data_IF_230109329483
#
_entry.id   IF_230109329483
#
_cell.length_a   1.000
_cell.length_b   1.000
_cell.length_c   1.000
_cell.angle_alpha   90.00
_cell.angle_beta   90.00
_cell.angle_gamma   90.00
#
_symmetry.space_group_name_H-M   'P 1'
#
loop_
_entity.id
_entity.type
_entity.pdbx_description
1 polymer ?
#
# COMPACT_ATOMS: atom_id res chain seq x y z
N UNK A 1 -25.63 24.24 1.93
CA UNK A 1 -26.16 25.52 2.34
C UNK A 1 -24.68 26.37 2.37
N UNK A 2 -23.49 26.21 3.15
CA UNK A 2 -22.36 26.45 2.87
C UNK A 2 -21.65 26.34 1.04
N UNK A 3 -22.36 25.04 0.74
CA UNK A 3 -21.61 25.09 -0.95
C UNK A 3 -22.14 25.91 -2.18
N UNK A 4 -23.58 26.14 -1.86
CA UNK A 4 -24.41 27.25 -2.62
C UNK A 4 -23.78 28.55 -2.45
N UNK A 5 -23.45 28.62 -0.87
CA UNK A 5 -22.45 30.11 -0.85
C UNK A 5 -21.18 30.27 -1.39
N UNK A 6 -20.25 29.16 -1.11
CA UNK A 6 -19.35 29.34 -2.42
C UNK A 6 -19.44 29.55 -3.52
N UNK A 7 -20.62 28.93 -4.15
CA UNK A 7 -20.40 29.15 -6.05
C UNK A 7 -21.22 30.19 -5.97
N UNK A 8 -22.10 30.73 -4.88
CA UNK A 8 -22.37 32.69 -5.61
C UNK A 8 -21.35 33.12 -5.14
N UNK A 9 -20.27 33.36 -4.33
CA UNK A 9 -19.39 34.19 -4.36
C UNK A 9 -18.53 34.11 -5.63
N UNK A 10 -17.72 32.07 -5.65
CA UNK A 10 -16.75 32.14 -6.91
C UNK A 10 -17.75 32.90 -8.55
N UNK A 11 -18.76 32.94 -8.32
CA UNK A 11 -19.82 33.20 -9.76
C UNK A 11 -19.59 34.80 -9.60
N UNK A 12 -19.37 35.53 -8.31
CA UNK A 12 -19.68 37.18 -8.31
C UNK A 12 -18.21 37.50 -8.63
N UNK A 13 -17.14 36.79 -7.58
CA UNK A 13 -15.77 37.11 -8.66
C UNK A 13 -15.24 36.98 -9.77
N UNK A 14 -15.86 35.78 -10.51
CA UNK A 14 -15.50 35.68 -12.00
C UNK A 14 -15.81 36.80 -12.70
N UNK A 15 -16.95 37.48 -12.19
CA UNK A 15 -17.81 38.57 -12.87
C UNK A 15 -17.22 39.99 -12.99
N UNK A 16 -16.52 40.09 -11.43
CA UNK A 16 -15.66 41.63 -10.88
C UNK A 16 -14.19 40.95 -11.61
N UNK A 17 -13.17 40.21 -11.21
CA UNK A 17 -11.82 39.44 -11.74
C UNK A 17 -11.90 39.02 -13.09
N UNK A 18 -12.55 38.70 -13.79
CA UNK A 18 -12.74 38.60 -15.30
C UNK A 18 -11.91 37.12 -15.46
N UNK A 19 -11.55 36.43 -14.28
CA UNK A 19 -10.97 35.06 -14.72
C UNK A 19 -11.34 34.28 -13.20
N UNK A 20 -11.20 32.34 -13.56
CA UNK A 20 -11.81 31.34 -12.71
C UNK A 20 -11.00 31.82 -11.20
N UNK A 21 -11.85 32.45 -10.30
CA UNK A 21 -11.35 32.83 -8.72
C UNK A 21 -10.48 31.75 -8.49
N UNK A 22 -9.10 31.43 -7.31
CA UNK A 22 -8.76 30.71 -6.74
C UNK A 22 -9.62 30.60 -5.19
N UNK A 23 -8.56 29.19 -4.92
CA UNK A 23 -9.29 28.95 -3.79
C UNK A 23 -9.24 29.35 -2.65
N UNK A 24 -7.74 30.63 -2.53
CA UNK A 24 -7.50 31.54 -1.57
C UNK A 24 -8.20 32.97 -1.49
N UNK A 25 -8.98 33.50 -2.66
CA UNK A 25 -9.14 34.86 -3.43
C UNK A 25 -10.98 33.99 -2.91
N UNK A 26 -11.58 33.23 -3.01
CA UNK A 26 -12.66 32.72 -2.20
C UNK A 26 -12.65 32.39 -0.78
N UNK A 27 -11.82 32.02 -0.06
CA UNK A 27 -11.55 31.56 1.15
C UNK A 27 -11.57 33.56 1.94
N UNK A 28 -10.99 34.13 1.56
CA UNK A 28 -10.44 35.69 1.93
C UNK A 28 -12.07 35.81 1.63
N UNK A 29 -12.53 36.10 0.85
CA UNK A 29 -14.61 36.99 0.85
C UNK A 29 -15.10 35.93 1.77
N UNK A 30 -14.85 35.22 1.77
CA UNK A 30 -16.08 34.32 2.77
C UNK A 30 -16.12 34.24 4.03
N UNK A 31 -14.25 34.76 4.14
CA UNK A 31 -13.67 34.58 6.01
C UNK A 31 -13.47 33.29 6.18
N UNK A 32 -13.39 32.02 5.28
CA UNK A 32 -13.50 30.94 5.90
C UNK A 32 -11.68 30.24 5.57
N UNK A 33 -11.28 28.76 6.22
CA UNK A 33 -10.35 28.72 6.10
C UNK A 33 -10.46 28.11 4.30
N UNK A 34 -8.83 28.37 4.35
CA UNK A 34 -8.82 27.74 2.83
C UNK A 34 -8.73 26.03 2.96
N UNK A 35 -8.84 25.18 3.71
CA UNK A 35 -8.59 23.76 3.35
C UNK A 35 -10.23 23.75 3.33
N UNK A 36 -11.11 24.44 4.18
CA UNK A 36 -12.45 24.12 4.03
C UNK A 36 -13.21 24.47 2.74
N UNK A 37 -12.77 25.75 2.33
CA UNK A 37 -13.13 26.17 0.72
C UNK A 37 -12.13 25.01 -0.36
N UNK A 38 -11.22 24.92 -0.09
CA UNK A 38 -10.69 23.73 -1.39
C UNK A 38 -11.61 22.25 -0.89
N UNK A 39 -11.84 22.03 0.32
CA UNK A 39 -12.68 20.95 0.54
C UNK A 39 -14.03 20.91 0.06
N UNK A 40 -14.73 22.00 -0.08
CA UNK A 40 -15.98 22.27 -0.33
C UNK A 40 -15.96 22.18 -1.76
N UNK A 41 -15.06 22.87 -2.49
CA UNK A 41 -14.86 22.97 -4.13
C UNK A 41 -14.82 21.47 -4.86
N UNK A 42 -14.05 21.17 -4.35
CA UNK A 42 -13.60 19.45 -4.43
C UNK A 42 -15.01 18.63 -4.16
N UNK A 43 -15.68 18.92 -3.59
CA UNK A 43 -16.56 17.93 -3.03
C UNK A 43 -18.18 18.96 -4.55
N UNK A 44 -18.21 20.03 -5.10
CA UNK A 44 -18.93 20.61 -5.88
C UNK A 44 -18.42 20.65 -7.40
N UNK A 45 -17.21 19.25 -7.46
CA UNK A 45 -16.96 18.81 -8.69
C UNK A 45 -18.02 17.73 -9.27
N UNK A 46 -18.81 18.37 -10.76
CA UNK A 46 -19.74 16.98 -10.81
C UNK A 46 -18.51 15.29 -10.93
N UNK A 47 -19.05 14.69 -11.04
CA UNK A 47 -18.37 13.28 -11.31
C UNK A 47 -18.86 13.26 -13.19
N UNK A 48 -17.44 12.73 -13.39
CA UNK A 48 -17.28 12.72 -14.68
C UNK A 48 -18.26 11.29 -15.28
N UNK A 49 -18.80 11.00 -16.67
CA UNK A 49 -19.39 9.61 -16.58
C UNK A 49 -18.10 8.96 -17.37
N UNK A 50 -17.47 7.26 -16.55
CA UNK A 50 -16.77 6.27 -17.22
C UNK A 50 -17.10 6.69 -18.72
N UNK A 51 -18.50 6.53 -19.30
CA UNK A 51 -18.52 6.61 -20.91
C UNK A 51 -18.91 7.60 -21.39
N UNK A 52 -17.87 8.90 -20.50
CA UNK A 52 -17.79 9.94 -21.29
C UNK A 52 -16.88 9.39 -22.78
N UNK A 53 -16.44 9.56 -24.11
CA UNK A 53 -15.85 9.65 -24.97
C UNK A 53 -14.67 10.37 -24.99
N UNK A 54 -13.49 9.55 -25.30
CA UNK A 54 -11.89 10.51 -24.97
C UNK A 54 -11.82 10.53 -26.55
N UNK A 55 -11.44 11.68 -26.94
CA UNK A 55 -10.91 12.11 -27.99
C UNK A 55 -12.04 12.12 -29.42
N UNK A 56 -11.40 11.92 -30.57
CA UNK A 56 -12.70 12.06 -32.13
C UNK A 56 -12.54 10.98 -32.02
N UNK A 57 -12.63 9.06 -31.01
CA UNK A 57 -12.70 8.25 -31.58
C UNK A 57 -13.59 7.91 -30.77
N UNK A 58 -15.24 7.12 -31.14
CA UNK A 58 -16.16 6.77 -30.64
C UNK A 58 -16.07 5.37 -29.70
N UNK A 59 -14.95 4.89 -29.84
CA UNK A 59 -14.32 3.58 -29.31
C UNK A 59 -13.51 3.74 -28.22
N UNK A 60 -13.28 4.72 -27.77
CA UNK A 60 -12.37 5.10 -26.43
C UNK A 60 -12.93 5.84 -25.65
N UNK A 61 -13.48 5.19 -24.30
CA UNK A 61 -14.59 5.85 -23.20
C UNK A 61 -13.40 6.44 -21.83
N UNK A 62 -13.58 7.22 -21.18
CA UNK A 62 -13.03 7.59 -19.95
C UNK A 62 -12.67 6.39 -19.25
N UNK A 63 -13.52 5.45 -19.07
CA UNK A 63 -13.18 4.19 -18.09
C UNK A 63 -11.87 3.20 -18.22
N UNK A 64 -11.85 3.42 -19.87
CA UNK A 64 -10.22 2.43 -20.27
C UNK A 64 -9.09 2.91 -19.70
N UNK A 65 -8.68 4.45 -19.51
CA UNK A 65 -7.93 4.77 -18.90
C UNK A 65 -7.63 4.68 -17.58
N UNK A 66 -8.92 4.30 -16.82
CA UNK A 66 -8.37 4.01 -15.09
C UNK A 66 -8.14 2.65 -15.04
N UNK A 67 -7.16 2.62 -13.95
CA UNK A 67 -5.95 1.47 -14.06
C UNK A 67 -6.88 1.12 -12.50
N UNK A 68 -7.14 -0.10 -12.57
CA UNK A 68 -7.49 -1.02 -11.53
C UNK A 68 -6.57 -0.97 -10.59
N UNK A 69 -6.55 0.21 -9.67
CA UNK A 69 -5.10 -0.13 -8.56
C UNK A 69 -5.07 -1.18 -7.97
N UNK A 70 -6.16 -1.70 -7.67
CA UNK A 70 -6.80 -3.09 -6.53
C UNK A 70 -6.83 -4.58 -7.37
N UNK A 71 -6.39 -4.40 -8.58
CA UNK A 71 -6.48 -6.01 -9.23
C UNK A 71 -5.02 -6.68 -8.92
N UNK A 72 -4.96 -7.72 -8.47
CA UNK A 72 -3.93 -8.25 -8.28
C UNK A 72 -3.06 -8.90 -9.69
N UNK A 73 -1.82 -8.36 -9.78
CA UNK A 73 -1.00 -8.43 -11.03
C UNK A 73 -0.86 -10.29 -10.75
N UNK A 74 -1.04 -10.38 -12.02
CA UNK A 74 -0.33 -12.21 -12.45
C UNK A 74 0.75 -12.40 -12.18
N UNK A 75 1.79 -11.47 -12.48
CA UNK A 75 2.92 -11.46 -12.18
C UNK A 75 3.57 -11.88 -10.88
N UNK A 76 3.05 -11.28 -9.93
CA UNK A 76 3.32 -10.54 -8.84
C UNK A 76 2.75 -12.67 -7.64
N UNK A 77 1.16 -11.96 -8.16
CA UNK A 77 0.59 -13.55 -7.57
C UNK A 77 1.43 -15.22 -8.17
N UNK A 78 2.23 -15.25 -8.86
CA UNK A 78 3.11 -16.38 -9.28
C UNK A 78 4.50 -15.98 -8.66
N UNK A 79 5.14 -14.97 -8.52
CA UNK A 79 6.42 -14.65 -7.66
C UNK A 79 6.04 -15.31 -6.41
N UNK A 80 4.95 -14.67 -5.71
CA UNK A 80 4.23 -14.86 -4.30
C UNK A 80 3.83 -16.56 -3.91
N UNK A 81 3.55 -17.09 -4.88
CA UNK A 81 3.42 -18.48 -5.14
C UNK A 81 4.78 -19.49 -5.24
N UNK A 82 5.74 -19.09 -6.16
CA UNK A 82 6.73 -19.35 -5.83
C UNK A 82 7.93 -19.10 -4.89
N UNK A 83 7.90 -18.24 -3.94
CA UNK A 83 8.82 -17.65 -2.55
C UNK A 83 8.03 -18.63 -2.02
N UNK A 84 6.65 -19.07 -1.52
CA UNK A 84 6.14 -19.91 -0.54
C UNK A 84 6.27 -21.69 -0.71
N UNK A 85 6.72 -21.86 -2.67
CA UNK A 85 7.26 -23.30 -2.18
C UNK A 85 8.82 -23.30 -2.23
N UNK A 86 9.13 -22.11 -2.12
CA UNK A 86 10.93 -22.29 -1.74
C UNK A 86 10.95 -21.94 -0.33
N UNK A 87 9.88 -21.30 0.36
CA UNK A 87 10.45 -21.26 2.18
C UNK A 87 9.78 -22.88 2.24
N UNK A 88 9.05 -23.49 1.65
CA UNK A 88 8.81 -24.83 2.09
C UNK A 88 9.75 -25.97 1.70
N UNK A 89 10.18 -25.93 0.81
CA UNK A 89 11.66 -26.68 0.83
C UNK A 89 12.69 -26.41 1.88
N UNK A 90 12.68 -25.12 1.96
CA UNK A 90 14.03 -24.74 2.79
C UNK A 90 13.70 -25.28 4.69
N UNK A 91 12.19 -25.04 4.80
CA UNK A 91 11.55 -25.86 5.95
C UNK A 91 12.05 -27.08 5.97
N UNK A 92 11.35 -27.89 4.68
CA UNK A 92 11.62 -29.15 4.60
C UNK A 92 13.43 -29.90 5.19
N UNK A 93 14.16 -29.11 5.12
CA UNK A 93 15.56 -29.38 5.56
C UNK A 93 16.04 -28.91 6.72
N UNK A 94 14.92 -28.56 7.55
CA UNK A 94 14.87 -28.14 9.11
C UNK A 94 14.41 -29.64 10.02
N UNK A 95 14.53 -29.92 11.02
CA UNK A 95 14.16 -31.05 11.47
C UNK A 95 12.94 -30.88 12.04
N UNK A 96 11.52 -31.45 11.75
CA UNK A 96 10.30 -31.88 12.45
C UNK A 96 9.73 -30.23 13.14
N UNK A 97 10.07 -30.44 14.68
CA UNK A 97 10.03 -29.65 15.78
C UNK A 97 10.86 -28.28 15.11
N UNK A 98 11.82 -27.84 14.74
CA UNK A 98 11.92 -26.71 13.80
C UNK A 98 11.35 -25.97 13.33
N UNK A 99 10.77 -27.01 12.24
CA UNK A 99 9.54 -26.37 11.13
C UNK A 99 8.62 -26.27 11.28
N UNK A 100 8.09 -27.02 13.06
CA UNK A 100 6.16 -26.71 13.28
C UNK A 100 6.64 -25.19 14.29
N UNK A 101 7.55 -25.42 14.88
CA UNK A 101 8.02 -23.82 15.70
C UNK A 101 7.83 -22.81 14.87
N UNK A 102 8.33 -22.51 13.63
CA UNK A 102 8.58 -21.93 13.10
C UNK A 102 7.07 -21.48 12.19
N UNK A 103 6.63 -22.23 11.81
CA UNK A 103 5.18 -22.71 11.01
C UNK A 103 4.36 -21.92 11.81
N UNK A 104 4.31 -22.04 13.41
CA UNK A 104 3.55 -21.28 14.06
C UNK A 104 3.91 -20.18 14.24
N UNK A 105 5.31 -19.97 14.61
CA UNK A 105 5.90 -18.44 14.72
C UNK A 105 4.89 -17.62 13.71
N UNK A 106 5.41 -17.73 12.63
CA UNK A 106 4.92 -17.03 11.53
C UNK A 106 3.70 -17.08 10.72
N UNK A 107 3.16 -17.81 11.24
CA UNK A 107 1.33 -18.56 10.42
C UNK A 107 1.62 -19.18 9.36
N UNK A 108 2.60 -19.74 8.90
CA UNK A 108 2.87 -20.01 7.16
C UNK A 108 1.88 -21.10 6.91
N UNK A 109 1.54 -21.63 7.51
CA UNK A 109 -0.03 -22.73 7.57
C UNK A 109 -1.16 -22.19 7.15
N UNK A 110 -1.68 -21.01 8.65
CA UNK A 110 -2.80 -20.68 8.87
C UNK A 110 -3.16 -19.38 8.46
N UNK A 111 -1.96 -18.55 8.12
CA UNK A 111 -1.95 -17.02 8.36
C UNK A 111 -1.85 -16.11 9.65
N UNK A 112 -1.70 -17.18 10.91
CA UNK A 112 -2.11 -16.16 11.85
C UNK A 112 -0.66 -16.63 12.75
N UNK A 113 0.05 -15.61 13.00
CA UNK A 113 1.42 -15.26 13.44
C UNK A 113 1.25 -15.97 15.19
N UNK A 114 1.75 -16.88 16.13
CA UNK A 114 1.83 -17.28 17.37
C UNK A 114 2.79 -16.74 17.68
N UNK A 115 2.67 -15.97 19.42
CA UNK A 115 3.65 -15.75 19.99
C UNK A 115 4.44 -16.88 20.67
N UNK A 116 5.69 -16.36 21.37
CA UNK A 116 6.43 -16.87 21.60
C UNK A 116 5.97 -18.44 22.99
N UNK A 117 5.30 -17.20 23.53
CA UNK A 117 4.65 -17.92 24.82
C UNK A 117 3.25 -18.75 24.20
N UNK A 118 2.41 -18.74 23.47
CA UNK A 118 1.22 -19.66 22.81
C UNK A 118 1.51 -20.46 21.96
N UNK A 119 2.93 -20.51 21.19
CA UNK A 119 4.07 -21.74 20.51
C UNK A 119 4.39 -22.64 22.05
N UNK A 120 4.66 -22.20 22.94
CA UNK A 120 5.18 -22.78 23.75
C UNK A 120 4.72 -23.41 24.68
N UNK A 121 3.11 -23.14 25.13
CA UNK A 121 2.31 -23.51 25.27
C UNK A 121 1.70 -24.76 24.58
N UNK A 122 1.60 -24.96 23.24
CA UNK A 122 1.07 -26.02 22.51
C UNK A 122 2.40 -26.85 22.46
N UNK A 123 3.69 -26.68 22.43
CA UNK A 123 4.88 -27.68 22.95
C UNK A 123 5.46 -27.79 24.11
N UNK A 124 4.37 -27.46 24.96
CA UNK A 124 4.41 -27.57 26.37
C UNK A 124 6.08 -27.69 26.75
N UNK A 125 6.58 -26.66 26.28
CA UNK A 125 8.00 -26.26 26.84
C UNK A 125 8.00 -24.49 26.98
N UNK A 126 8.67 -23.81 28.17
CA UNK A 126 9.29 -22.84 28.27
C UNK A 126 9.20 -21.89 27.04
N UNK A 127 9.12 -20.38 27.13
CA UNK A 127 9.09 -19.47 26.08
C UNK A 127 10.50 -19.22 25.66
N UNK A 128 11.44 -19.06 26.69
CA UNK A 128 13.13 -19.41 26.00
C UNK A 128 13.63 -20.40 25.31
N UNK A 129 12.92 -21.71 25.60
CA UNK A 129 13.30 -22.52 24.90
C UNK A 129 12.84 -23.04 23.46
N UNK A 130 11.13 -22.17 23.31
CA UNK A 130 11.10 -21.65 21.74
C UNK A 130 12.01 -20.84 20.94
N UNK A 131 12.29 -19.63 22.08
CA UNK A 131 13.42 -18.69 21.58
C UNK A 131 14.62 -19.77 20.84
N UNK A 132 15.18 -20.60 21.84
CA UNK A 132 16.05 -21.16 21.40
C UNK A 132 16.24 -22.08 20.16
N UNK A 133 15.00 -22.66 19.88
CA UNK A 133 15.17 -23.75 18.55
C UNK A 133 14.53 -22.40 17.89
N UNK A 134 13.73 -21.26 17.64
CA UNK A 134 13.72 -20.19 16.61
C UNK A 134 15.38 -19.96 16.46
N UNK A 135 15.42 -19.18 17.03
CA UNK A 135 16.82 -18.92 17.11
C UNK A 135 17.96 -19.32 16.30
N UNK A 136 17.95 -21.00 16.24
CA UNK A 136 18.67 -22.51 16.03
C UNK A 136 18.33 -22.43 14.23
N UNK A 137 16.86 -22.53 14.39
CA UNK A 137 16.47 -22.95 13.12
C UNK A 137 16.83 -21.33 11.87
N UNK A 138 16.47 -20.22 12.67
CA UNK A 138 17.20 -18.91 11.85
C UNK A 138 18.23 -19.36 11.19
N UNK A 139 19.30 -19.60 12.02
CA UNK A 139 21.12 -19.98 11.66
C UNK A 139 21.14 -20.78 11.06
N UNK A 140 20.29 -22.18 10.46
CA UNK A 140 20.66 -22.78 9.99
C UNK A 140 19.97 -22.51 8.20
N UNK A 141 19.03 -21.88 8.40
CA UNK A 141 18.20 -21.16 7.23
C UNK A 141 19.27 -20.12 6.58
N UNK A 142 20.21 -19.06 7.54
CA UNK A 142 21.16 -18.30 6.92
C UNK A 142 22.05 -19.18 6.36
N UNK A 143 22.76 -20.25 6.14
CA UNK A 143 24.11 -20.85 5.90
C UNK A 143 23.49 -20.86 4.48
N UNK A 144 24.61 -20.54 3.84
CA UNK A 144 25.17 -19.94 1.87
C UNK A 144 24.13 -21.15 1.24
N UNK A 145 24.17 -22.30 1.55
CA UNK A 145 23.37 -23.47 0.98
C UNK A 145 22.32 -23.03 0.57
N UNK A 146 21.09 -22.42 2.22
CA UNK A 146 20.09 -22.54 1.76
C UNK A 146 19.51 -20.84 1.42
N UNK A 147 20.01 -19.94 1.82
CA UNK A 147 19.88 -18.79 1.18
C UNK A 147 20.09 -18.15 -0.03
N UNK A 148 21.26 -18.80 -0.87
CA UNK A 148 21.14 -19.20 -2.27
C UNK A 148 19.87 -19.64 -3.18
N UNK A 149 19.16 -19.98 -2.49
CA UNK A 149 17.53 -20.67 -2.87
C UNK A 149 16.47 -19.71 -3.01
N UNK A 150 16.67 -18.77 -1.61
CA UNK A 150 15.67 -17.58 -1.17
C UNK A 150 16.13 -16.19 -1.87
N UNK A 151 17.62 -16.08 -2.24
CA UNK A 151 18.75 -14.60 -2.63
C UNK A 151 17.53 -13.97 -3.30
N UNK A 152 17.34 -14.88 -4.51
CA UNK A 152 16.35 -14.16 -5.97
C UNK A 152 15.14 -13.34 -5.75
N UNK A 153 14.84 -13.94 -4.38
CA UNK A 153 13.25 -12.97 -4.21
C UNK A 153 13.40 -11.98 -2.67
N UNK A 154 15.05 -11.50 -2.32
CA UNK A 154 15.10 -10.12 -1.87
C UNK A 154 15.04 -8.81 -2.69
N UNK A 155 15.86 -9.57 -4.00
CA UNK A 155 16.27 -8.62 -4.87
C UNK A 155 14.63 -7.67 -4.97
N UNK A 156 13.28 -8.36 -5.40
CA UNK A 156 12.42 -7.52 -6.14
C UNK A 156 11.55 -6.92 -5.21
N UNK A 157 12.14 -6.56 -3.37
CA UNK A 157 11.04 -6.08 -2.75
C UNK A 157 12.01 -4.67 -2.27
N UNK A 158 13.13 -4.52 -3.28
CA UNK A 158 14.03 -2.86 -3.18
C UNK A 158 13.24 -2.42 -4.29
N UNK A 159 12.54 -2.60 -4.76
CA UNK A 159 11.69 -1.77 -5.64
C UNK A 159 10.36 -0.89 -5.16
N UNK A 160 9.57 -2.04 -4.25
CA UNK A 160 8.67 -1.17 -3.91
C UNK A 160 8.73 0.06 -2.54
N UNK A 161 10.24 -0.32 -1.87
CA UNK A 161 10.35 0.34 -0.70
C UNK A 161 11.18 1.92 -0.77
N UNK A 162 11.33 2.22 -2.08
CA UNK A 162 12.00 3.59 -3.25
C UNK A 162 10.98 4.41 -3.67
N UNK A 163 9.56 4.29 -2.79
CA UNK A 163 9.10 5.50 -3.09
C UNK A 163 9.85 6.53 -2.26
N UNK A 164 10.36 8.00 -2.81
CA UNK A 164 10.48 8.78 -1.94
C UNK A 164 9.42 9.72 -1.39
N UNK A 165 10.02 9.73 -0.22
CA UNK A 165 9.10 10.46 1.07
C UNK A 165 8.89 12.07 0.44
N UNK A 166 7.26 12.43 0.59
CA UNK A 166 6.85 13.21 -0.08
C UNK A 166 7.69 15.07 0.33
N UNK A 167 8.88 14.89 1.33
CA UNK A 167 9.65 16.02 1.67
C UNK A 167 10.28 16.53 0.69
N UNK A 168 10.61 16.16 0.07
CA UNK A 168 12.16 16.47 -1.18
C UNK A 168 11.19 17.50 -2.00
N UNK A 169 10.17 17.75 -2.13
CA UNK A 169 9.61 18.97 -3.14
C UNK A 169 9.64 20.24 -2.50
N UNK A 170 10.21 20.51 -1.47
CA UNK A 170 9.94 21.72 -0.76
C UNK A 170 11.22 22.53 -1.13
N UNK A 171 12.26 22.17 -1.70
CA UNK A 171 13.82 22.47 -1.79
C UNK A 171 13.54 23.02 -3.59
N UNK A 172 13.29 22.38 -4.01
CA UNK A 172 13.14 23.25 -5.53
C UNK A 172 12.29 24.66 -5.85
N UNK A 173 12.07 25.49 -5.59
CA UNK A 173 11.42 26.96 -5.54
C UNK A 173 11.17 26.86 -7.29
N UNK A 174 9.74 26.34 -7.66
CA UNK A 174 9.27 26.60 -9.27
C UNK A 174 7.72 26.05 -8.44
#
# INVERSE_FOLDING_TARGET
ETLNKVMQVQKQLLQELGHEPTPDEVANEMGLPLDKVQSIMKMAQQPISLQSPVGDSDDTNFGDFIEDKGAENPYDMTAYSLLREKILDVLDSLTERERNVLSLRFGLKDGYSRTLEEVGRQFKVTRERIRQIEAKALRKMRHPTRIRQLHGFFEADQSSVNKPKPEALRQLGL
#
